data_IF_870018521948
#
_entry.id   IF_870018521948
#
_cell.length_a   1.000
_cell.length_b   1.000
_cell.length_c   1.000
_cell.angle_alpha   90.00
_cell.angle_beta   90.00
_cell.angle_gamma   90.00
#
_symmetry.space_group_name_H-M   'P 1'
#
loop_
_entity.id
_entity.type
_entity.pdbx_description
1 polymer ?
#
# COMPACT_ATOMS: atom_id res chain seq x y z
N UNK A 1 -59.14 7.56 -17.05
CA UNK A 1 -58.59 8.60 -17.67
C UNK A 1 -57.57 9.31 -18.68
N UNK A 2 -57.75 9.91 -19.71
CA UNK A 2 -57.49 10.12 -20.80
C UNK A 2 -55.54 10.23 -21.08
N UNK A 3 -54.74 9.33 -22.16
CA UNK A 3 -53.38 9.73 -22.29
C UNK A 3 -53.08 10.96 -22.00
N UNK A 4 -53.84 11.79 -22.62
CA UNK A 4 -53.55 13.18 -22.55
C UNK A 4 -53.81 14.04 -21.34
N UNK A 5 -54.56 13.52 -20.33
CA UNK A 5 -54.25 14.17 -18.59
C UNK A 5 -53.39 13.85 -17.89
N UNK A 6 -53.11 12.46 -18.58
CA UNK A 6 -52.18 11.70 -17.71
C UNK A 6 -50.72 12.59 -17.33
N UNK A 7 -50.39 12.52 -19.05
CA UNK A 7 -49.56 13.60 -19.18
C UNK A 7 -49.57 15.31 -18.50
N UNK A 8 -50.31 15.60 -18.51
CA UNK A 8 -50.10 17.01 -18.06
C UNK A 8 -50.09 16.59 -16.38
N UNK A 9 -50.71 15.81 -16.37
CA UNK A 9 -50.72 15.45 -14.65
C UNK A 9 -48.84 15.39 -14.23
N UNK A 10 -48.64 14.76 -14.82
CA UNK A 10 -46.97 13.92 -14.57
C UNK A 10 -46.19 15.53 -15.03
N UNK A 11 -46.99 16.66 -15.68
CA UNK A 11 -45.65 17.87 -15.92
C UNK A 11 -45.81 18.43 -15.03
N UNK A 12 -47.31 18.66 -14.42
CA UNK A 12 -47.49 19.55 -13.27
C UNK A 12 -46.90 19.01 -11.49
N UNK A 13 -46.89 18.07 -11.66
CA UNK A 13 -46.20 17.16 -10.03
C UNK A 13 -44.49 17.52 -10.39
N UNK A 14 -43.83 17.34 -11.64
CA UNK A 14 -42.59 17.69 -11.84
C UNK A 14 -42.64 19.67 -11.98
N UNK A 15 -42.95 19.83 -12.15
CA UNK A 15 -43.16 20.84 -12.12
C UNK A 15 -42.92 21.45 -10.49
N UNK A 16 -44.08 21.30 -9.80
CA UNK A 16 -43.87 21.47 -8.42
C UNK A 16 -42.73 20.80 -7.89
N UNK A 17 -42.59 19.62 -7.98
CA UNK A 17 -40.95 19.49 -7.03
C UNK A 17 -40.06 20.12 -7.42
N UNK A 18 -39.97 20.98 -8.69
CA UNK A 18 -38.60 21.66 -9.21
C UNK A 18 -38.97 23.32 -8.11
N UNK A 19 -40.33 23.54 -7.70
CA UNK A 19 -40.60 24.87 -7.79
C UNK A 19 -40.50 25.01 -5.76
N UNK A 20 -40.36 23.60 -4.98
CA UNK A 20 -40.48 22.99 -3.41
C UNK A 20 -38.92 23.07 -3.46
N UNK A 21 -37.92 22.77 -4.33
CA UNK A 21 -36.46 22.79 -4.01
C UNK A 21 -35.66 23.76 -4.13
N UNK A 22 -36.20 25.32 -3.98
CA UNK A 22 -34.93 26.11 -4.61
C UNK A 22 -34.64 26.85 -3.30
N UNK A 23 -34.90 26.61 -2.22
CA UNK A 23 -34.69 26.74 -0.74
C UNK A 23 -34.15 26.27 0.03
N UNK A 24 -33.17 25.22 -0.65
CA UNK A 24 -32.56 24.65 0.29
C UNK A 24 -31.06 25.15 0.74
N UNK A 25 -31.41 26.38 1.40
CA UNK A 25 -29.69 26.82 1.99
C UNK A 25 -28.87 25.50 2.79
N UNK A 26 -27.88 25.44 2.19
CA UNK A 26 -26.92 24.46 2.96
C UNK A 26 -26.19 26.01 3.83
N UNK A 27 -26.72 25.53 4.88
CA UNK A 27 -25.97 26.51 6.25
C UNK A 27 -24.88 25.67 6.53
N UNK A 28 -23.46 26.35 6.04
CA UNK A 28 -22.43 25.27 5.85
C UNK A 28 -21.38 26.34 6.52
N UNK A 29 -21.19 25.99 8.66
CA UNK A 29 -20.15 27.17 9.05
C UNK A 29 -19.17 27.03 8.53
N UNK A 30 -18.23 27.91 7.52
CA UNK A 30 -17.28 27.37 7.77
C UNK A 30 -16.36 28.72 8.27
N UNK A 31 -15.50 27.87 9.62
CA UNK A 31 -14.86 28.40 10.64
C UNK A 31 -13.44 28.85 9.24
N UNK A 32 -13.60 29.68 9.34
CA UNK A 32 -12.16 30.46 8.42
C UNK A 32 -11.82 30.52 9.48
N UNK A 33 -10.86 29.85 10.04
CA UNK A 33 -9.68 30.30 10.77
C UNK A 33 -8.64 31.21 9.99
N UNK A 34 -9.35 32.93 9.97
CA UNK A 34 -8.48 34.08 9.22
C UNK A 34 -7.86 34.33 10.62
N UNK A 35 -6.58 34.73 10.66
CA UNK A 35 -5.81 35.76 11.55
C UNK A 35 -6.46 37.11 11.83
N UNK A 36 -7.56 37.41 11.42
CA UNK A 36 -8.19 38.79 11.28
C UNK A 36 -9.00 38.67 12.49
N UNK A 37 -8.67 39.64 13.22
CA UNK A 37 -9.48 39.57 14.60
C UNK A 37 -10.84 40.01 14.75
N UNK A 38 -11.91 39.13 14.76
CA UNK A 38 -13.53 39.97 15.04
C UNK A 38 -13.26 40.53 16.44
N UNK A 39 -13.77 41.69 16.05
CA UNK A 39 -14.43 43.19 16.94
C UNK A 39 -15.52 42.93 16.90
N UNK A 40 -16.25 43.48 17.80
CA UNK A 40 -17.43 43.64 18.45
C UNK A 40 -17.43 44.93 19.42
N UNK A 41 -18.50 45.65 20.02
CA UNK A 41 -18.13 46.26 20.57
C UNK A 41 -17.93 46.09 22.11
N UNK A 42 -18.41 44.94 22.50
CA UNK A 42 -17.72 44.25 23.97
C UNK A 42 -17.01 43.18 24.02
N UNK A 43 -16.90 42.54 22.94
CA UNK A 43 -15.67 41.32 22.45
C UNK A 43 -14.52 41.67 21.21
N UNK A 44 -13.44 41.07 21.64
CA UNK A 44 -12.37 41.52 20.63
C UNK A 44 -11.89 39.63 20.43
N UNK A 45 -12.01 38.82 19.49
CA UNK A 45 -11.70 37.50 19.39
C UNK A 45 -10.47 37.68 18.39
N UNK A 46 -9.45 37.21 19.27
CA UNK A 46 -8.31 36.68 17.96
C UNK A 46 -7.95 35.03 17.89
N UNK A 47 -8.21 35.23 16.86
CA UNK A 47 -7.95 33.86 15.85
C UNK A 47 -6.44 33.85 15.84
N UNK A 48 -5.56 33.15 16.70
CA UNK A 48 -4.07 32.98 16.70
C UNK A 48 -3.62 31.94 16.30
N UNK A 49 -3.25 31.26 14.81
CA UNK A 49 -2.79 29.76 14.81
C UNK A 49 -1.76 29.44 15.66
N UNK A 50 -2.28 29.06 16.85
CA UNK A 50 -1.13 27.63 17.05
C UNK A 50 -0.66 28.45 18.53
N UNK A 51 -1.57 29.10 19.20
CA UNK A 51 -1.18 29.84 20.51
C UNK A 51 -3.12 29.79 21.45
N UNK A 52 -2.83 29.15 22.15
CA UNK A 52 -4.56 29.00 23.44
C UNK A 52 -4.97 30.65 23.12
N UNK A 53 -6.77 30.82 22.67
CA UNK A 53 -7.22 31.93 22.86
C UNK A 53 -7.19 32.25 24.76
N UNK A 54 -6.48 33.38 24.61
CA UNK A 54 -6.20 33.88 26.12
C UNK A 54 -7.33 35.59 25.44
N UNK A 55 -7.98 35.71 26.40
CA UNK A 55 -8.82 36.95 26.41
C UNK A 55 -8.48 37.21 27.98
N UNK A 56 -8.01 38.52 28.43
CA UNK A 56 -8.38 39.31 29.67
C UNK A 56 -8.91 39.84 29.45
N UNK A 57 -10.56 40.65 30.29
CA UNK A 57 -10.94 41.62 30.17
C UNK A 57 -11.10 41.81 31.67
N UNK A 58 -11.11 43.36 31.71
CA UNK A 58 -10.73 43.68 32.84
C UNK A 58 -12.03 44.25 33.90
N UNK A 59 -13.25 43.25 33.61
CA UNK A 59 -14.39 43.63 34.67
C UNK A 59 -15.31 42.43 34.12
N UNK A 60 -15.52 41.52 35.20
CA UNK A 60 -15.94 40.35 35.12
C UNK A 60 -16.26 39.20 34.07
N UNK A 61 -14.44 39.01 33.87
CA UNK A 61 -14.06 38.17 33.06
C UNK A 61 -14.80 36.82 32.84
N UNK A 62 -15.71 36.62 31.86
CA UNK A 62 -16.12 34.94 31.44
C UNK A 62 -14.59 34.27 30.96
N UNK A 63 -13.85 33.51 31.60
CA UNK A 63 -12.81 33.23 31.06
C UNK A 63 -13.35 31.84 30.18
N UNK A 64 -13.16 32.00 28.64
CA UNK A 64 -13.55 31.39 27.82
C UNK A 64 -12.22 30.24 27.39
N UNK A 65 -11.71 29.44 28.16
CA UNK A 65 -10.45 28.51 27.55
C UNK A 65 -10.50 27.72 26.10
N UNK A 66 -10.01 28.32 25.46
CA UNK A 66 -9.69 27.68 24.28
C UNK A 66 -9.37 26.37 23.88
N UNK A 67 -10.43 25.74 24.45
CA UNK A 67 -9.90 24.23 24.05
C UNK A 67 -10.45 23.49 23.12
N UNK A 68 -12.00 23.89 22.53
CA UNK A 68 -12.76 23.96 21.14
C UNK A 68 -12.39 23.95 20.06
N UNK A 69 -11.46 25.45 20.33
CA UNK A 69 -10.09 25.48 18.84
C UNK A 69 -8.44 24.76 18.95
N UNK A 70 -8.25 24.48 20.14
CA UNK A 70 -7.23 23.90 20.63
C UNK A 70 -7.15 22.20 19.41
N UNK A 71 -8.19 21.33 20.20
CA UNK A 71 -8.67 20.67 19.76
C UNK A 71 -8.87 20.23 18.38
N UNK A 72 -10.00 21.42 17.45
CA UNK A 72 -9.87 20.82 16.26
C UNK A 72 -8.43 21.10 15.44
N UNK A 73 -7.55 21.99 15.95
CA UNK A 73 -6.14 22.57 15.17
C UNK A 73 -5.16 21.20 15.39
N UNK A 74 -5.27 20.46 16.63
CA UNK A 74 -4.73 19.30 16.76
C UNK A 74 -5.26 17.63 16.03
N UNK A 75 -6.66 17.86 15.86
CA UNK A 75 -7.29 16.96 14.90
C UNK A 75 -6.79 16.86 13.57
N UNK A 76 -6.71 18.08 12.68
CA UNK A 76 -6.26 18.14 11.24
C UNK A 76 -4.99 18.13 11.55
N UNK A 77 -3.94 18.47 12.26
CA UNK A 77 -2.66 17.80 12.10
C UNK A 77 -1.91 16.46 12.33
N UNK A 78 -3.09 15.66 12.87
CA UNK A 78 -3.16 14.29 12.71
C UNK A 78 -2.29 13.61 11.64
N UNK A 79 -1.31 12.65 11.40
CA UNK A 79 -1.25 12.49 9.87
C UNK A 79 -2.18 11.12 9.62
N UNK A 80 -2.20 10.34 8.52
CA UNK A 80 -3.76 9.85 7.97
C UNK A 80 -3.39 8.88 8.18
N UNK A 81 -4.40 8.17 9.13
CA UNK A 81 -4.99 6.66 8.86
C UNK A 81 -4.71 6.05 7.82
N UNK A 82 -3.90 4.91 7.66
CA UNK A 82 -3.38 4.10 6.14
C UNK A 82 -3.47 2.35 6.71
N UNK A 83 -4.21 2.13 5.62
CA UNK A 83 -4.15 0.43 5.73
C UNK A 83 -4.18 0.05 4.33
N UNK A 84 -3.22 -1.09 4.08
CA UNK A 84 -2.34 -1.54 3.04
C UNK A 84 -2.99 -2.89 2.17
N UNK A 85 -3.19 -3.32 1.31
CA UNK A 85 -3.18 -4.56 1.07
C UNK A 85 -2.59 -5.03 -0.43
N UNK A 86 -1.59 -5.55 -0.12
CA UNK A 86 -0.55 -6.69 -0.40
C UNK A 86 -0.92 -8.02 -0.51
N UNK A 87 -1.05 -8.95 -1.22
CA UNK A 87 -0.70 -10.27 -1.44
C UNK A 87 0.53 -10.92 -0.95
N UNK A 88 0.29 -11.30 -0.11
CA UNK A 88 1.08 -12.60 0.98
C UNK A 88 2.35 -13.10 0.12
N UNK A 89 1.66 -13.83 -1.60
CA UNK A 89 2.47 -14.81 -2.19
C UNK A 89 1.84 -13.75 -3.58
N UNK A 90 2.70 -13.67 -4.70
CA UNK A 90 2.84 -12.84 -6.01
C UNK A 90 2.98 -14.15 -6.95
N UNK A 91 2.16 -14.65 -7.56
CA UNK A 91 2.36 -15.68 -8.66
C UNK A 91 2.93 -14.75 -10.03
N UNK A 92 3.85 -14.77 -10.68
CA UNK A 92 4.00 -14.54 -12.35
C UNK A 92 3.25 -15.29 -12.76
N UNK A 93 2.51 -15.41 -13.34
CA UNK A 93 1.31 -16.01 -14.28
C UNK A 93 1.42 -14.55 -15.48
N UNK A 94 1.87 -13.42 -15.60
CA UNK A 94 1.68 -11.94 -16.54
C UNK A 94 0.26 -11.68 -15.80
N UNK A 95 -0.58 -12.01 -14.56
CA UNK A 95 -1.27 -11.02 -14.21
C UNK A 95 -1.12 -10.08 -13.59
N UNK A 96 -1.46 -8.83 -13.75
CA UNK A 96 -0.87 -7.24 -13.17
C UNK A 96 -1.34 -7.91 -11.49
N UNK A 97 0.25 -7.52 -10.99
CA UNK A 97 -0.34 -7.00 -9.72
C UNK A 97 -0.69 -6.28 -8.98
N UNK A 98 -1.58 -5.67 -8.37
CA UNK A 98 -2.36 -4.63 -7.84
C UNK A 98 -2.07 -4.66 -6.60
N UNK A 99 -1.36 -3.46 -5.78
CA UNK A 99 -1.49 -3.24 -4.46
C UNK A 99 -2.29 -1.83 -4.16
N UNK A 100 -3.55 -2.11 -3.14
CA UNK A 100 -4.03 -1.06 -2.54
C UNK A 100 -3.92 -0.65 -1.73
N UNK A 101 -4.35 0.43 -1.04
CA UNK A 101 -4.14 1.21 0.09
C UNK A 101 -5.80 2.59 0.12
N UNK A 102 -5.79 2.19 1.42
CA UNK A 102 -6.56 3.01 2.31
C UNK A 102 -6.17 3.73 3.03
N UNK A 103 -6.53 5.16 2.92
CA UNK A 103 -6.27 6.11 3.64
C UNK A 103 -7.50 7.26 3.86
N UNK A 104 -7.14 7.66 5.15
CA UNK A 104 -8.38 8.49 5.78
C UNK A 104 -7.61 9.40 6.38
N UNK A 105 -7.93 10.70 6.18
CA UNK A 105 -8.05 12.35 7.06
C UNK A 105 -8.28 12.55 7.14
N UNK A 106 -9.24 14.10 7.89
CA UNK A 106 -10.53 14.97 8.48
C UNK A 106 -10.49 16.14 7.14
N UNK A 107 -8.54 16.31 7.19
CA UNK A 107 -8.19 17.23 5.81
C UNK A 107 -8.18 16.68 4.26
N UNK A 108 -8.41 15.52 4.33
CA UNK A 108 -8.14 14.36 3.04
C UNK A 108 -7.31 14.32 2.84
N UNK A 109 -6.88 13.33 1.70
CA UNK A 109 -5.77 13.12 0.93
C UNK A 109 -5.12 13.52 0.32
N UNK A 110 -3.93 13.79 0.04
CA UNK A 110 -3.41 14.95 -1.07
C UNK A 110 -2.43 14.02 -2.02
N UNK A 111 -2.24 12.40 -1.57
CA UNK A 111 -2.03 11.43 -2.37
C UNK A 111 -1.03 10.24 -1.71
N UNK A 112 -1.23 9.08 -2.45
CA UNK A 112 -0.33 7.84 -1.85
C UNK A 112 0.55 7.73 -2.88
N UNK A 113 2.38 7.27 -2.16
CA UNK A 113 2.80 6.41 -3.22
C UNK A 113 3.31 5.45 -2.63
N UNK A 114 3.23 4.36 -3.60
CA UNK A 114 3.84 2.66 -3.63
C UNK A 114 5.32 2.96 -3.94
N UNK A 115 6.10 2.58 -2.44
CA UNK A 115 7.45 2.35 -2.64
C UNK A 115 7.54 0.84 -3.00
N UNK A 116 8.74 0.36 -3.85
CA UNK A 116 9.41 -0.91 -4.35
C UNK A 116 10.64 -1.03 -3.99
N UNK A 117 11.11 -1.49 -2.80
CA UNK A 117 12.98 -1.90 -3.29
C UNK A 117 13.19 -3.36 -3.25
N UNK A 118 13.62 -3.60 -4.98
CA UNK A 118 14.28 -4.95 -4.92
C UNK A 118 15.58 -5.21 -4.20
N UNK A 119 15.54 -6.17 -3.76
CA UNK A 119 17.11 -6.41 -2.89
C UNK A 119 17.14 -5.76 -2.04
N UNK A 120 18.50 -4.88 -2.01
CA UNK A 120 19.32 -4.06 -1.35
C UNK A 120 18.90 -2.48 -1.95
N UNK A 121 18.81 -2.07 -2.95
CA UNK A 121 19.01 -1.26 -4.04
C UNK A 121 18.05 -0.04 -3.31
N UNK A 122 18.37 1.32 -4.17
CA UNK A 122 17.09 2.30 -3.74
C UNK A 122 16.02 2.00 -4.02
N UNK A 123 14.67 2.57 -3.35
CA UNK A 123 13.44 2.55 -3.85
C UNK A 123 12.70 3.13 -4.92
N UNK A 124 12.31 2.10 -5.44
CA UNK A 124 11.10 2.78 -7.13
C UNK A 124 10.08 3.49 -6.30
N UNK A 125 9.50 4.89 -6.69
CA UNK A 125 8.49 5.12 -6.46
C UNK A 125 7.26 5.36 -7.36
N UNK A 126 6.17 4.64 -6.91
CA UNK A 126 4.93 4.46 -8.10
C UNK A 126 3.95 5.47 -7.84
N UNK A 127 3.51 6.59 -8.05
CA UNK A 127 2.27 7.27 -7.59
C UNK A 127 0.97 6.42 -7.63
N UNK A 128 -0.01 6.23 -6.89
CA UNK A 128 -1.18 5.56 -6.50
C UNK A 128 -2.13 7.02 -7.15
N UNK A 129 -3.16 5.54 -7.90
CA UNK A 129 -4.35 5.94 -9.05
C UNK A 129 -5.35 5.91 -7.68
N UNK A 130 -5.94 7.43 -7.65
CA UNK A 130 -7.18 7.18 -7.05
C UNK A 130 -8.39 6.76 -7.42
N UNK A 131 -9.20 5.63 -6.73
CA UNK A 131 -10.25 5.16 -7.26
C UNK A 131 -11.33 5.91 -6.83
N UNK A 132 -11.22 5.89 -5.35
CA UNK A 132 -12.29 7.14 -4.87
C UNK A 132 -11.44 7.97 -3.59
N UNK A 133 -11.95 9.32 -2.91
CA UNK A 133 -11.67 9.70 -1.87
C UNK A 133 -10.61 9.22 -1.05
N UNK A 134 -10.43 8.18 -0.37
CA UNK A 134 -9.67 7.45 0.20
C UNK A 134 -8.96 5.69 -0.26
N UNK A 135 -9.33 5.34 -1.07
CA UNK A 135 -8.96 4.92 -2.20
C UNK A 135 -7.62 4.50 -2.74
N UNK A 136 -6.57 4.30 -2.91
CA UNK A 136 -5.44 4.08 -3.84
C UNK A 136 -5.18 3.10 -4.37
N UNK A 137 -4.42 3.06 -5.84
CA UNK A 137 -3.48 1.18 -6.19
C UNK A 137 -2.78 1.67 -6.84
N UNK A 138 -2.14 0.92 -7.12
CA UNK A 138 -0.69 1.07 -8.46
C UNK A 138 -0.82 -0.18 -8.86
N UNK A 139 -0.19 -0.32 -9.89
CA UNK A 139 0.19 -1.93 -10.47
C UNK A 139 1.79 -1.97 -10.22
N UNK A 140 2.34 -3.01 -9.46
CA UNK A 140 3.88 -3.18 -9.95
C UNK A 140 4.21 -3.77 -11.27
N UNK A 141 5.11 -3.12 -11.67
CA UNK A 141 5.61 -3.67 -12.81
C UNK A 141 6.49 -4.61 -13.14
N UNK A 142 6.27 -5.72 -14.38
CA UNK A 142 6.91 -7.14 -14.20
C UNK A 142 8.27 -7.04 -14.26
N UNK A 143 8.99 -6.38 -14.16
CA UNK A 143 10.39 -6.05 -14.43
C UNK A 143 11.06 -6.08 -12.96
N UNK A 144 10.15 -5.51 -11.91
CA UNK A 144 10.66 -6.08 -10.74
C UNK A 144 10.20 -7.53 -10.10
N UNK A 145 9.52 -8.00 -10.69
CA UNK A 145 8.51 -9.25 -10.41
C UNK A 145 9.92 -10.41 -10.52
N UNK A 146 11.09 -10.38 -10.01
CA UNK A 146 12.57 -11.15 -10.18
C UNK A 146 12.61 -12.38 -8.83
N UNK A 147 13.32 -13.10 -9.24
CA UNK A 147 13.92 -13.97 -7.74
C UNK A 147 14.64 -13.44 -6.93
N UNK A 148 14.93 -12.27 -7.15
CA UNK A 148 15.56 -11.26 -6.37
C UNK A 148 14.40 -11.00 -4.68
N UNK A 149 13.32 -11.15 -5.33
CA UNK A 149 12.28 -10.31 -4.62
C UNK A 149 12.23 -9.27 -4.48
N UNK A 150 11.21 -8.64 -3.74
CA UNK A 150 11.10 -7.21 -3.31
C UNK A 150 10.59 -6.77 -1.74
N UNK A 151 10.64 -5.73 -1.20
CA UNK A 151 10.12 -4.88 -0.33
C UNK A 151 9.40 -3.84 -0.44
N UNK A 152 8.07 -4.08 -0.24
CA UNK A 152 7.16 -2.66 -0.10
C UNK A 152 6.30 -2.11 0.52
N UNK A 153 5.97 -0.63 0.81
CA UNK A 153 5.44 -0.21 1.00
C UNK A 153 4.51 0.95 1.06
N UNK A 154 3.49 1.82 1.65
CA UNK A 154 2.66 2.75 0.89
C UNK A 154 3.43 3.92 1.99
N UNK A 155 3.19 5.14 1.29
CA UNK A 155 3.53 7.17 1.88
C UNK A 155 2.32 7.35 1.18
N UNK A 156 1.15 7.82 2.39
CA UNK A 156 0.29 8.50 2.22
C UNK A 156 0.63 10.07 2.84
N UNK A 157 -0.07 11.03 2.04
CA UNK A 157 0.21 12.72 2.26
C UNK A 157 -1.41 13.20 2.44
N UNK A 158 -1.31 13.87 3.63
CA UNK A 158 -2.62 14.61 3.68
C UNK A 158 -2.83 15.88 3.09
N UNK A 159 -3.98 16.72 2.98
CA UNK A 159 -4.24 17.61 3.20
C UNK A 159 -3.38 18.99 3.51
N UNK A 160 -2.75 18.54 4.62
CA UNK A 160 -1.86 19.70 5.43
C UNK A 160 -0.31 19.01 5.24
N UNK A 161 -0.06 18.25 4.59
CA UNK A 161 1.80 17.48 4.29
C UNK A 161 1.85 16.85 5.65
N UNK A 162 1.27 16.16 6.64
CA UNK A 162 1.66 15.28 7.07
C UNK A 162 2.23 13.33 6.36
N UNK A 163 2.39 13.20 6.79
CA UNK A 163 2.79 11.84 6.16
C UNK A 163 2.38 10.19 7.02
N UNK A 164 2.05 9.11 6.70
CA UNK A 164 2.03 7.82 7.35
C UNK A 164 2.48 7.18 6.16
N UNK A 165 3.52 6.28 6.81
CA UNK A 165 3.91 5.31 6.35
C UNK A 165 3.45 3.91 6.66
N UNK A 166 3.00 2.69 5.90
CA UNK A 166 2.66 1.62 5.82
C UNK A 166 3.75 0.63 6.57
N UNK A 167 3.23 -0.24 7.29
CA UNK A 167 3.40 -1.98 7.39
C UNK A 167 4.58 -1.73 5.93
N UNK A 168 5.98 -2.67 6.08
CA UNK A 168 6.62 -3.05 4.95
C UNK A 168 6.04 -4.41 4.68
N UNK A 169 6.16 -4.56 3.25
CA UNK A 169 5.21 -5.87 3.09
C UNK A 169 6.29 -6.82 2.20
N UNK A 170 6.70 -7.74 2.35
CA UNK A 170 7.99 -8.69 1.25
C UNK A 170 7.24 -10.08 1.54
N UNK A 171 6.31 -9.65 0.21
CA UNK A 171 5.34 -10.98 -0.66
C UNK A 171 6.79 -12.07 -0.57
N UNK A 172 6.14 -13.29 -1.04
CA UNK A 172 6.79 -14.50 -1.70
C UNK A 172 6.25 -14.63 -3.16
N UNK A 173 7.20 -15.11 -4.22
CA UNK A 173 7.14 -14.86 -5.26
C UNK A 173 6.86 -16.26 -6.12
N UNK A 174 5.50 -16.96 -6.85
CA UNK A 174 5.90 -17.82 -7.18
C UNK A 174 6.02 -18.01 -9.10
N UNK A 175 7.11 -18.98 -9.30
CA UNK A 175 7.79 -19.02 -10.79
C UNK A 175 7.40 -20.16 -11.37
N UNK A 176 6.56 -20.04 -12.93
CA UNK A 176 6.23 -21.24 -13.20
C UNK A 176 7.51 -22.15 -13.99
N UNK A 177 7.24 -23.54 -13.64
CA UNK A 177 8.54 -24.23 -14.00
C UNK A 177 9.25 -24.05 -14.51
N UNK A 178 9.10 -23.49 -16.29
CA UNK A 178 9.95 -22.73 -17.27
C UNK A 178 11.00 -21.87 -17.03
N UNK A 179 10.33 -20.77 -15.96
CA UNK A 179 10.69 -19.62 -16.01
C UNK A 179 12.50 -19.17 -15.16
N UNK A 180 12.57 -20.53 -14.44
CA UNK A 180 14.00 -20.32 -13.56
C UNK A 180 14.62 -21.78 -14.26
N UNK A 181 15.41 -21.17 -15.14
CA UNK A 181 16.10 -21.79 -15.91
C UNK A 181 17.55 -21.36 -15.97
N UNK A 182 18.81 -22.13 -16.28
CA UNK A 182 20.09 -22.12 -16.04
C UNK A 182 20.42 -21.24 -17.62
N UNK A 183 19.42 -21.74 -18.73
CA UNK A 183 19.70 -20.26 -19.84
C UNK A 183 19.74 -18.97 -19.56
N UNK A 184 19.93 -18.44 -18.40
CA UNK A 184 19.85 -17.29 -18.33
C UNK A 184 21.35 -16.31 -18.41
N UNK A 185 21.15 -15.03 -18.82
CA UNK A 185 22.54 -14.02 -19.16
C UNK A 185 23.14 -14.11 -18.19
N UNK A 186 22.49 -14.16 -17.01
CA UNK A 186 23.87 -14.18 -15.57
C UNK A 186 24.31 -15.43 -14.85
N UNK A 187 23.56 -17.13 -15.62
CA UNK A 187 24.16 -17.99 -15.65
C UNK A 187 25.28 -18.19 -15.66
N UNK A 188 26.12 -19.14 -14.16
CA UNK A 188 27.61 -19.29 -14.87
C UNK A 188 27.39 -21.22 -15.60
N UNK A 189 26.18 -21.52 -16.06
CA UNK A 189 26.32 -22.93 -16.60
C UNK A 189 24.84 -22.46 -17.94
N UNK A 190 25.17 -22.31 -18.62
CA UNK A 190 24.11 -21.73 -19.80
C UNK A 190 24.08 -23.10 -20.38
N UNK A 191 24.89 -23.67 -21.00
CA UNK A 191 24.67 -25.04 -21.46
C UNK A 191 24.68 -26.03 -20.35
N UNK A 192 24.22 -25.93 -19.72
CA UNK A 192 24.30 -27.20 -18.26
C UNK A 192 25.25 -27.04 -17.44
N UNK A 193 25.32 -28.39 -16.41
CA UNK A 193 26.65 -29.01 -15.99
C UNK A 193 26.93 -29.79 -16.39
N UNK A 194 28.66 -29.20 -16.37
CA UNK A 194 29.61 -30.23 -17.13
C UNK A 194 29.75 -31.69 -15.97
N UNK A 195 30.07 -32.58 -17.05
CA UNK A 195 30.07 -33.98 -16.70
C UNK A 195 31.46 -34.15 -15.68
N UNK A 196 31.69 -35.30 -14.76
CA UNK A 196 32.59 -35.62 -14.11
C UNK A 196 33.63 -34.50 -13.34
N UNK A 197 32.70 -33.56 -12.73
CA UNK A 197 33.40 -32.63 -11.70
C UNK A 197 32.21 -32.53 -10.68
N UNK A 198 32.65 -32.71 -9.25
CA UNK A 198 31.88 -32.18 -7.95
C UNK A 198 31.75 -30.77 -7.80
N UNK A 199 30.14 -30.65 -7.67
CA UNK A 199 29.84 -29.45 -7.67
C UNK A 199 28.69 -28.89 -6.52
N UNK A 200 29.41 -27.89 -5.61
CA UNK A 200 28.29 -27.53 -4.63
C UNK A 200 27.19 -27.26 -5.27
N UNK A 201 25.71 -27.44 -5.12
CA UNK A 201 24.55 -26.85 -5.16
C UNK A 201 23.82 -26.82 -4.15
N UNK A 202 22.90 -25.72 -3.55
CA UNK A 202 21.72 -25.45 -3.14
C UNK A 202 20.14 -24.19 -3.85
N UNK A 203 19.88 -24.87 -2.76
CA UNK A 203 18.34 -23.85 -3.70
C UNK A 203 17.86 -23.26 -2.59
N UNK A 204 17.47 -21.73 -3.17
CA UNK A 204 17.69 -20.84 -2.70
C UNK A 204 15.95 -20.31 -2.04
N UNK A 205 15.09 -21.51 -3.04
CA UNK A 205 13.73 -21.28 -3.03
C UNK A 205 13.06 -22.49 -2.23
N UNK A 206 11.78 -22.77 -1.90
CA UNK A 206 10.85 -23.33 -1.71
C UNK A 206 10.02 -23.98 -3.16
N UNK A 207 10.24 -25.66 -3.63
CA UNK A 207 10.02 -26.04 -4.40
C UNK A 207 8.65 -26.70 -4.13
N UNK A 208 7.52 -26.31 -4.96
CA UNK A 208 6.35 -27.12 -5.02
C UNK A 208 6.48 -28.68 -4.97
N UNK A 209 7.24 -29.47 -5.87
CA UNK A 209 7.82 -30.70 -5.70
C UNK A 209 9.54 -30.86 -5.78
N UNK A 210 9.84 -31.26 -4.33
CA UNK A 210 11.32 -31.42 -3.57
C UNK A 210 11.26 -32.62 -3.76
N UNK A 211 10.93 -33.87 -4.57
CA UNK A 211 10.70 -35.01 -4.59
C UNK A 211 12.26 -35.27 -5.44
N UNK A 212 13.32 -35.50 -4.94
CA UNK A 212 14.69 -36.30 -5.60
C UNK A 212 14.23 -37.90 -6.48
N UNK A 213 14.15 -37.85 -7.73
CA UNK A 213 14.01 -38.92 -8.59
C UNK A 213 15.23 -39.90 -7.84
N UNK A 214 15.35 -41.38 -7.37
CA UNK A 214 16.36 -42.32 -6.71
C UNK A 214 16.76 -42.79 -7.55
N UNK A 215 18.26 -41.91 -8.52
CA UNK A 215 18.87 -42.38 -8.99
C UNK A 215 19.61 -43.63 -8.90
N UNK A 216 19.46 -44.66 -9.98
CA UNK A 216 20.12 -45.77 -9.69
C UNK A 216 21.33 -46.04 -11.21
N UNK A 217 21.04 -44.50 -11.83
CA UNK A 217 21.74 -44.82 -13.12
C UNK A 217 23.60 -44.79 -13.25
N UNK A 218 24.09 -46.08 -13.74
CA UNK A 218 25.42 -46.23 -14.21
C UNK A 218 26.11 -44.72 -14.71
N UNK A 219 25.30 -43.79 -15.25
CA UNK A 219 26.19 -43.04 -15.79
C UNK A 219 24.82 -41.61 -15.63
N UNK A 220 25.05 -40.13 -14.91
CA UNK A 220 23.69 -39.22 -14.98
C UNK A 220 24.51 -38.34 -13.40
N UNK A 221 23.83 -37.55 -13.36
CA UNK A 221 24.02 -36.64 -11.69
C UNK A 221 23.42 -37.42 -11.12
N UNK A 222 24.12 -37.36 -9.99
CA UNK A 222 23.95 -37.99 -8.71
C UNK A 222 23.96 -37.21 -7.68
N UNK A 223 22.94 -36.83 -6.70
CA UNK A 223 23.06 -35.60 -5.81
C UNK A 223 23.65 -36.46 -4.22
N UNK A 224 24.66 -35.86 -3.52
CA UNK A 224 24.89 -35.99 -2.62
C UNK A 224 24.57 -35.20 -1.22
N UNK A 225 24.09 -35.57 0.17
CA UNK A 225 23.98 -34.67 1.14
C UNK A 225 25.40 -35.07 1.94
N UNK A 226 26.08 -34.20 1.89
CA UNK A 226 27.37 -34.54 3.64
C UNK A 226 26.67 -34.27 5.04
N UNK A 227 27.02 -35.33 5.90
CA UNK A 227 26.37 -35.19 6.84
C UNK A 227 28.43 -34.76 7.87
N UNK A 228 28.41 -33.33 7.95
CA UNK A 228 29.43 -32.79 8.65
C UNK A 228 29.59 -33.41 10.12
N UNK A 229 28.38 -33.75 10.91
CA UNK A 229 28.43 -34.39 11.86
C UNK A 229 29.30 -36.11 12.36
N UNK A 230 28.31 -36.82 11.43
CA UNK A 230 29.19 -38.04 10.92
C UNK A 230 30.11 -38.34 9.98
N UNK A 231 30.29 -37.39 9.13
CA UNK A 231 31.63 -37.42 8.04
C UNK A 231 31.29 -38.44 7.17
N UNK A 232 29.21 -38.48 6.97
CA UNK A 232 28.93 -39.80 5.73
C UNK A 232 28.50 -38.69 4.38
N UNK A 233 28.16 -39.73 3.82
CA UNK A 233 27.68 -38.75 2.28
C UNK A 233 26.50 -39.82 2.17
N UNK A 234 25.23 -39.36 1.90
CA UNK A 234 24.30 -39.94 1.46
C UNK A 234 23.37 -39.61 0.40
N UNK A 235 22.75 -40.46 0.43
CA UNK A 235 21.59 -40.13 -0.97
C UNK A 235 19.79 -39.04 -0.62
N UNK A 236 19.87 -37.73 -0.66
CA UNK A 236 18.76 -37.33 -0.17
C UNK A 236 17.95 -37.74 -1.31
N UNK A 237 16.62 -38.26 -0.47
CA UNK A 237 14.99 -38.52 -1.05
C UNK A 237 14.24 -36.88 -1.21
N UNK A 238 14.58 -35.56 -0.69
CA UNK A 238 14.13 -34.46 -1.10
C UNK A 238 15.37 -33.37 -0.86
N UNK A 239 14.93 -32.34 -1.43
CA UNK A 239 15.79 -30.80 -1.90
C UNK A 239 15.10 -30.07 -0.29
N UNK A 240 15.85 -29.66 0.32
CA UNK A 240 15.78 -28.58 1.32
C UNK A 240 16.19 -27.43 1.24
N UNK A 241 15.91 -26.03 1.12
CA UNK A 241 16.17 -25.11 1.10
C UNK A 241 16.87 -24.31 1.80
N UNK A 242 18.41 -24.14 1.38
CA UNK A 242 19.53 -23.18 2.20
C UNK A 242 20.08 -24.71 2.41
N UNK A 243 20.18 -25.79 2.31
CA UNK A 243 20.90 -26.71 2.11
C UNK A 243 21.97 -27.20 1.58
N UNK A 244 23.73 -27.28 1.23
CA UNK A 244 24.09 -27.53 0.28
C UNK A 244 24.40 -29.02 -0.10
N UNK A 245 24.16 -29.35 -1.30
CA UNK A 245 24.24 -30.17 -1.88
C UNK A 245 25.55 -30.52 -2.95
N UNK A 246 25.83 -31.84 -3.48
CA UNK A 246 27.12 -32.21 -4.17
C UNK A 246 26.92 -33.33 -5.10
#
# INVERSE_FOLDING_TARGET
>A
MNIFMKKHFIFLVWFWSFSLSQEYEIITYQVSTTQKSISSDSLVLMGTIGSSLYQNSSSDSLQLKGGMTQILTNLFKSPPLLTTFISDTIKKDGMPVIIRAIATDLNGINGSNLFIQPGGGEPFVFPMVALDDSTFEASVPESLLTVRNFRAWVVSVDGMYYETTSQYNTPSMEFSVSELSMSNTFSHYPDGIESERWRMMSWPGVLDNNALETSSLERGHVFYDWDISTNNWTKPETREPGKAYW
#
